data_IF_541152858474
#
_entry.id   IF_541152858474
#
_cell.length_a   1.000
_cell.length_b   1.000
_cell.length_c   1.000
_cell.angle_alpha   90.00
_cell.angle_beta   90.00
_cell.angle_gamma   90.00
#
_symmetry.space_group_name_H-M   'P 1'
#
loop_
_entity.id
_entity.type
_entity.pdbx_description
1 polymer ?
#
# COMPACT_ATOMS: atom_id res chain seq x y z
N UNK A 1 -47.22 -40.78 10.74
CA UNK A 1 -46.11 -40.82 10.16
C UNK A 1 -45.64 -39.32 9.72
N UNK A 2 -46.91 -38.36 9.31
CA UNK A 2 -47.01 -37.05 8.66
C UNK A 2 -46.11 -35.93 9.31
N UNK A 3 -47.05 -36.02 10.49
CA UNK A 3 -46.50 -34.67 11.56
C UNK A 3 -45.32 -34.79 12.11
N UNK A 4 -43.96 -35.95 12.18
CA UNK A 4 -42.89 -35.75 12.53
C UNK A 4 -42.35 -35.25 11.33
N UNK A 5 -42.29 -35.15 9.89
CA UNK A 5 -41.71 -34.89 8.74
C UNK A 5 -42.03 -33.11 8.54
N UNK A 6 -43.30 -32.90 9.01
CA UNK A 6 -43.17 -31.26 8.81
C UNK A 6 -42.71 -30.50 10.05
N UNK A 7 -42.36 -30.99 11.40
CA UNK A 7 -41.52 -30.80 12.26
C UNK A 7 -40.16 -30.73 11.96
N UNK A 8 -39.59 -31.61 11.15
CA UNK A 8 -38.24 -31.70 11.00
C UNK A 8 -37.72 -30.86 9.56
N UNK A 9 -38.77 -30.33 9.32
CA UNK A 9 -38.34 -29.34 7.64
C UNK A 9 -38.90 -28.16 8.30
N UNK A 10 -39.70 -27.53 9.51
CA UNK A 10 -39.70 -26.05 9.96
C UNK A 10 -38.27 -26.24 10.72
N UNK A 11 -37.49 -27.07 11.27
CA UNK A 11 -36.16 -26.99 12.22
C UNK A 11 -35.20 -26.58 10.83
N UNK A 12 -35.09 -27.20 9.63
CA UNK A 12 -34.14 -27.16 8.62
C UNK A 12 -34.18 -25.89 8.23
N UNK A 13 -35.77 -25.35 7.84
CA UNK A 13 -36.32 -23.89 7.59
C UNK A 13 -35.64 -22.70 9.00
N UNK A 14 -35.47 -23.19 9.65
CA UNK A 14 -35.47 -22.21 10.81
C UNK A 14 -33.79 -22.22 10.32
N UNK A 15 -33.05 -23.23 10.66
CA UNK A 15 -31.43 -23.37 10.42
C UNK A 15 -31.17 -22.43 9.30
N UNK A 16 -31.30 -22.51 8.27
CA UNK A 16 -31.36 -22.32 7.22
C UNK A 16 -31.53 -20.80 7.34
N UNK A 17 -32.64 -20.10 7.53
CA UNK A 17 -33.07 -18.76 8.20
C UNK A 17 -32.08 -17.80 9.12
N UNK A 18 -31.64 -18.84 9.87
CA UNK A 18 -30.62 -18.42 10.78
C UNK A 18 -29.15 -18.25 10.02
N UNK A 19 -28.85 -19.23 9.14
CA UNK A 19 -27.22 -19.03 8.26
C UNK A 19 -27.68 -17.78 7.57
N UNK A 20 -28.48 -17.74 6.84
CA UNK A 20 -28.76 -16.04 5.80
C UNK A 20 -28.76 -15.17 6.94
N UNK A 21 -29.08 -15.24 8.41
CA UNK A 21 -29.03 -13.91 8.81
C UNK A 21 -27.43 -13.44 9.88
N UNK A 22 -26.77 -14.86 9.71
CA UNK A 22 -25.41 -14.73 10.27
C UNK A 22 -24.96 -14.40 9.19
N UNK A 23 -25.01 -14.43 7.77
CA UNK A 23 -24.51 -14.32 6.33
C UNK A 23 -24.07 -13.13 6.44
N UNK A 24 -25.41 -12.52 6.21
CA UNK A 24 -26.02 -11.05 6.18
C UNK A 24 -25.22 -10.43 7.25
N UNK A 25 -24.89 -10.21 8.22
CA UNK A 25 -24.61 -9.81 9.51
C UNK A 25 -23.23 -9.70 9.22
N UNK A 26 -22.09 -10.99 8.57
CA UNK A 26 -20.79 -10.67 8.40
C UNK A 26 -20.48 -9.93 7.06
N UNK A 27 -21.60 -10.10 6.68
CA UNK A 27 -21.37 -8.98 5.20
C UNK A 27 -21.75 -7.70 5.68
N UNK A 28 -22.35 -7.42 6.41
CA UNK A 28 -22.70 -5.49 6.88
C UNK A 28 -21.50 -5.55 7.77
N UNK A 29 -20.79 -6.28 8.69
CA UNK A 29 -19.69 -5.81 9.67
C UNK A 29 -18.48 -5.53 8.52
N UNK A 30 -18.10 -7.00 7.80
CA UNK A 30 -17.09 -6.84 7.12
C UNK A 30 -16.58 -5.82 5.96
N UNK A 31 -18.33 -5.78 4.99
CA UNK A 31 -17.84 -4.86 4.05
C UNK A 31 -18.71 -3.61 3.98
N UNK A 32 -19.54 -3.00 4.55
CA UNK A 32 -20.29 -1.88 4.96
C UNK A 32 -19.64 -1.22 6.19
N UNK A 33 -19.35 -1.76 7.48
CA UNK A 33 -18.85 -0.92 8.97
C UNK A 33 -17.10 -1.24 8.19
N UNK A 34 -16.55 -1.79 7.89
CA UNK A 34 -15.48 -1.65 7.47
C UNK A 34 -14.54 -0.44 7.40
N UNK A 35 -14.29 0.10 8.32
CA UNK A 35 -13.98 1.14 8.23
C UNK A 35 -12.51 1.34 7.14
N UNK A 36 -12.73 2.27 6.32
CA UNK A 36 -11.21 2.18 5.55
C UNK A 36 -10.15 2.73 6.50
N UNK A 37 -9.53 2.49 7.74
CA UNK A 37 -8.30 2.12 8.20
C UNK A 37 -7.46 2.05 7.34
N UNK A 38 -7.73 3.21 6.42
CA UNK A 38 -5.83 3.76 5.92
C UNK A 38 -5.45 3.43 7.21
N UNK A 39 -4.43 2.26 7.73
CA UNK A 39 -3.15 2.32 8.31
C UNK A 39 -2.55 3.84 7.63
N UNK A 40 -2.16 4.71 8.48
CA UNK A 40 -1.52 5.87 8.40
C UNK A 40 -0.27 5.29 7.78
N UNK A 41 0.24 5.10 6.38
CA UNK A 41 1.22 5.26 5.82
C UNK A 41 2.27 5.93 6.99
N UNK A 42 3.59 5.12 7.58
CA UNK A 42 3.87 5.50 8.59
C UNK A 42 4.64 6.84 8.16
N UNK A 43 4.04 8.44 8.81
CA UNK A 43 4.06 9.72 7.98
C UNK A 43 5.38 9.61 8.07
N UNK A 44 6.10 9.30 6.56
CA UNK A 44 7.22 9.71 6.26
C UNK A 44 7.62 10.86 6.55
N UNK A 45 8.71 10.96 7.40
CA UNK A 45 8.94 12.08 8.58
C UNK A 45 9.75 12.58 6.99
N UNK A 46 9.76 13.23 6.37
CA UNK A 46 10.55 14.08 5.27
C UNK A 46 11.14 14.85 6.04
N UNK A 47 12.49 14.07 6.25
CA UNK A 47 13.84 14.67 6.72
C UNK A 47 13.64 15.46 5.38
N UNK A 48 13.84 16.76 5.47
CA UNK A 48 14.35 17.52 4.45
C UNK A 48 15.96 17.88 4.59
N UNK A 49 16.75 16.69 4.27
CA UNK A 49 17.48 16.39 3.79
C UNK A 49 18.65 17.43 3.01
N UNK A 50 18.81 18.98 3.35
CA UNK A 50 19.70 19.71 2.70
C UNK A 50 21.02 19.40 2.49
N UNK A 51 21.36 19.16 1.55
CA UNK A 51 22.81 19.01 1.03
C UNK A 51 23.44 20.15 1.27
N UNK A 52 24.33 20.51 1.58
CA UNK A 52 25.66 21.36 2.36
C UNK A 52 26.82 21.07 0.89
N UNK A 53 26.31 22.37 -0.11
CA UNK A 53 27.67 22.02 -1.10
C UNK A 53 28.36 23.08 -0.42
N UNK A 54 28.30 24.23 0.74
CA UNK A 54 29.64 24.73 0.73
C UNK A 54 31.29 24.08 1.07
N UNK A 55 30.91 22.57 1.40
CA UNK A 55 32.17 21.78 1.48
C UNK A 55 32.98 21.50 0.06
N UNK A 56 32.14 21.83 -1.36
CA UNK A 56 32.68 21.85 -2.43
C UNK A 56 33.80 23.25 -2.30
N UNK A 57 33.35 24.42 -1.72
CA UNK A 57 34.59 25.55 -1.58
C UNK A 57 35.55 25.67 -1.21
N UNK A 58 35.79 24.43 -0.63
CA UNK A 58 37.12 23.89 0.80
C UNK A 58 38.59 23.89 -0.92
N UNK A 59 39.44 24.93 -0.62
CA UNK A 59 40.61 24.91 -1.03
C UNK A 59 41.36 23.18 -1.18
N UNK A 60 41.00 22.27 -0.18
CA UNK A 60 41.57 21.05 0.06
C UNK A 60 40.82 20.42 -1.46
N UNK A 61 39.31 20.88 -1.28
CA UNK A 61 38.79 20.09 -2.21
C UNK A 61 38.97 20.15 -4.27
N UNK A 62 38.58 21.71 -4.16
CA UNK A 62 39.50 22.04 -5.60
C UNK A 62 40.54 21.79 -6.12
N UNK A 63 41.73 21.37 -5.45
CA UNK A 63 42.72 20.95 -5.60
C UNK A 63 42.74 19.60 -6.05
N UNK A 64 41.67 18.84 -5.48
CA UNK A 64 41.43 17.32 -6.28
C UNK A 64 42.01 17.29 -7.56
N UNK A 65 42.68 16.54 -8.52
CA UNK A 65 42.46 15.86 -9.45
C UNK A 65 41.66 14.88 -9.54
N UNK A 66 40.62 14.80 -11.16
CA UNK A 66 40.40 14.04 -11.33
C UNK A 66 40.54 12.69 -10.88
N UNK A 67 40.42 11.90 -10.78
CA UNK A 67 40.92 10.17 -10.33
C UNK A 67 40.41 9.71 -12.83
N UNK A 68 39.34 10.03 -12.52
CA UNK A 68 38.95 9.78 -14.09
C UNK A 68 38.42 11.01 -14.70
N UNK A 69 38.37 11.09 -16.02
CA UNK A 69 38.12 11.58 -17.31
C UNK A 69 36.28 11.82 -17.52
N UNK A 70 36.06 12.85 -16.80
CA UNK A 70 34.64 12.78 -16.92
C UNK A 70 33.77 12.53 -18.78
N UNK A 71 33.43 11.99 -18.88
CA UNK A 71 33.02 11.88 -20.58
C UNK A 71 31.62 12.78 -20.04
N UNK A 72 31.35 13.64 -21.06
CA UNK A 72 30.32 13.72 -21.05
C UNK A 72 29.05 12.97 -21.46
N UNK A 73 27.69 13.14 -21.76
CA UNK A 73 26.50 11.78 -22.26
C UNK A 73 26.38 13.10 -23.27
N UNK A 74 26.43 12.13 -24.91
CA UNK A 74 26.14 12.50 -25.59
C UNK A 74 24.43 13.10 -25.97
N UNK A 75 23.74 12.47 -25.17
CA UNK A 75 22.12 13.02 -24.73
C UNK A 75 21.68 12.69 -23.19
N UNK A 76 21.10 13.83 -22.45
CA UNK A 76 20.67 13.90 -21.57
C UNK A 76 19.73 12.76 -21.27
N UNK A 77 20.28 11.64 -20.42
CA UNK A 77 18.93 10.52 -20.41
C UNK A 77 17.83 10.62 -20.60
N UNK A 78 16.75 9.75 -20.62
CA UNK A 78 15.17 9.45 -20.09
C UNK A 78 14.63 11.00 -19.77
N UNK A 79 14.07 11.49 -20.29
CA UNK A 79 13.51 12.89 -19.33
C UNK A 79 12.93 11.91 -18.02
N UNK A 80 11.93 11.12 -18.27
CA UNK A 80 11.75 10.24 -17.19
C UNK A 80 12.42 9.06 -17.37
N UNK A 81 13.65 8.95 -16.15
CA UNK A 81 13.93 7.48 -15.75
C UNK A 81 13.33 6.29 -15.32
N UNK A 82 12.26 6.23 -14.33
CA UNK A 82 11.49 5.60 -14.32
C UNK A 82 10.80 4.84 -14.99
N UNK A 83 9.97 5.26 -16.36
CA UNK A 83 9.21 4.69 -17.31
C UNK A 83 9.70 3.18 -18.07
N UNK A 84 9.01 2.01 -18.45
CA UNK A 84 9.44 1.24 -18.30
C UNK A 84 9.55 1.57 -19.83
N UNK A 85 10.50 0.07 -20.42
CA UNK A 85 10.84 -0.30 -21.39
C UNK A 85 9.48 -0.85 -22.43
#
# INVERSE_FOLDING_TARGET
MMEEKNSKNKILLYLILALIIIGLFIVWREVIVKDNTFEPTPSEMFRNIEINYQVLENPEIKDLILFEEIIEPEENGRENPFEPY
#
